data_IF_376143857784
#
_entry.id   IF_376143857784
#
_cell.length_a   1.000
_cell.length_b   1.000
_cell.length_c   1.000
_cell.angle_alpha   90.00
_cell.angle_beta   90.00
_cell.angle_gamma   90.00
#
_symmetry.space_group_name_H-M   'P 1'
#
loop_
_entity.id
_entity.type
_entity.pdbx_description
1 polymer ?
#
# COMPACT_ATOMS: atom_id res chain seq x y z
N UNK A 1 -5.18 2.73 2.82
CA UNK A 1 -3.86 3.04 3.50
C UNK A 1 -3.22 4.29 3.90
N UNK A 2 -2.36 4.87 4.58
CA UNK A 2 -1.33 5.82 4.57
C UNK A 2 -0.06 5.82 3.99
N UNK A 3 0.52 6.86 2.69
CA UNK A 3 1.95 7.01 2.52
C UNK A 3 2.34 7.39 3.81
N UNK A 4 3.45 6.60 3.96
CA UNK A 4 4.58 7.38 5.00
C UNK A 4 5.35 8.47 4.46
N UNK A 5 5.13 8.73 3.35
CA UNK A 5 5.88 9.78 2.65
C UNK A 5 5.20 11.31 2.57
N UNK A 6 4.19 11.09 2.23
CA UNK A 6 2.94 12.15 2.16
C UNK A 6 2.25 12.54 3.23
N UNK A 7 2.19 11.51 4.42
CA UNK A 7 1.13 11.18 4.81
C UNK A 7 -0.66 11.04 4.52
N UNK A 8 -1.10 11.07 3.33
CA UNK A 8 -1.79 11.36 2.47
C UNK A 8 -2.82 10.11 2.53
N UNK A 9 -3.87 9.38 2.56
CA UNK A 9 -4.70 8.30 2.31
C UNK A 9 -4.68 7.89 0.97
N UNK A 10 -4.32 6.76 0.79
CA UNK A 10 -4.16 5.75 -0.27
C UNK A 10 -5.51 5.05 -0.39
N UNK A 11 -6.60 5.44 -0.61
CA UNK A 11 -7.86 4.30 -1.00
C UNK A 11 -7.95 3.06 -1.50
N UNK A 12 -8.51 2.22 -0.83
CA UNK A 12 -8.24 0.80 -0.67
C UNK A 12 -8.72 0.61 -1.94
N UNK A 13 -9.96 1.36 -2.79
CA UNK A 13 -10.70 1.49 -3.89
C UNK A 13 -9.91 1.58 -5.24
N UNK A 14 -8.63 2.49 -4.71
CA UNK A 14 -8.04 3.14 -5.79
C UNK A 14 -6.92 2.07 -6.30
N UNK A 15 -6.42 1.23 -5.03
CA UNK A 15 -5.18 -0.11 -4.98
C UNK A 15 -6.24 -1.19 -5.94
N UNK A 16 -7.12 -1.55 -6.05
CA UNK A 16 -8.24 -2.32 -6.61
C UNK A 16 -8.10 -1.98 -7.88
N UNK A 17 -8.58 -0.56 -8.33
CA UNK A 17 -9.01 -0.04 -9.46
C UNK A 17 -7.59 -0.12 -10.38
N UNK A 18 -6.21 0.19 -9.73
CA UNK A 18 -5.33 0.14 -10.61
C UNK A 18 -4.73 -1.70 -10.17
N UNK A 19 -5.63 -2.29 -9.56
CA UNK A 19 -5.39 -3.74 -9.95
C UNK A 19 -3.46 -3.93 -9.14
N UNK A 20 -3.18 -2.95 -8.78
CA UNK A 20 -1.86 -3.26 -7.89
C UNK A 20 -1.76 -4.43 -6.63
N UNK A 21 -1.24 -5.40 -6.96
CA UNK A 21 -0.73 -6.83 -6.28
C UNK A 21 -0.10 -6.20 -4.93
N UNK A 22 -0.16 -7.25 -3.95
CA UNK A 22 0.99 -7.08 -2.51
C UNK A 22 1.98 -7.24 -3.14
N UNK A 23 3.21 -6.49 -2.52
CA UNK A 23 4.70 -6.40 -3.17
C UNK A 23 4.95 -6.26 -4.44
N UNK A 24 4.11 -5.25 -4.98
CA UNK A 24 4.00 -4.51 -6.29
C UNK A 24 4.63 -3.02 -5.89
N UNK A 25 5.53 -2.78 -6.86
CA UNK A 25 5.87 -0.84 -6.30
C UNK A 25 4.74 -0.78 -7.20
N UNK A 26 4.70 0.63 -6.46
CA UNK A 26 3.30 1.69 -7.14
C UNK A 26 3.81 2.79 -6.70
N UNK A 27 3.47 4.13 -7.37
CA UNK A 27 3.04 5.71 -7.36
C UNK A 27 2.15 6.00 -6.47
N UNK A 28 2.14 6.21 -5.45
CA UNK A 28 1.21 7.58 -4.96
C UNK A 28 0.68 8.38 -5.66
N UNK A 29 -0.61 8.59 -5.96
CA UNK A 29 -0.92 9.65 -6.62
C UNK A 29 -0.78 10.85 -6.33
N UNK A 30 -0.97 11.57 -4.52
CA UNK A 30 -0.46 12.38 -4.27
C UNK A 30 0.68 13.02 -4.23
N UNK A 31 1.60 12.43 -4.17
CA UNK A 31 3.12 12.38 -4.19
C UNK A 31 4.38 11.87 -5.29
N UNK A 32 3.95 11.46 -5.83
CA UNK A 32 4.75 10.75 -6.74
C UNK A 32 5.60 9.57 -5.89
N UNK A 33 5.79 9.00 -4.84
CA UNK A 33 6.34 8.53 -4.21
C UNK A 33 6.60 7.08 -4.40
N UNK A 34 7.33 6.17 -4.73
CA UNK A 34 7.30 4.51 -4.77
C UNK A 34 6.97 4.11 -3.36
N UNK A 35 5.87 3.68 -3.21
CA UNK A 35 5.37 2.54 -2.07
C UNK A 35 5.42 1.32 -2.59
N UNK A 36 5.04 0.51 -1.55
CA UNK A 36 4.68 -0.87 -1.93
C UNK A 36 3.86 -1.05 -0.01
N UNK A 37 3.12 -2.24 -0.75
CA UNK A 37 2.08 -2.45 0.26
C UNK A 37 2.42 -4.25 0.56
N UNK A 38 2.11 -4.78 1.60
CA UNK A 38 2.41 -6.37 1.82
C UNK A 38 1.09 -6.40 2.62
N UNK A 39 0.36 -7.80 2.21
CA UNK A 39 -0.34 -8.06 3.11
C UNK A 39 -0.17 -9.25 3.79
N UNK A 40 -0.04 -9.13 5.29
CA UNK A 40 0.62 -10.10 5.69
C UNK A 40 -0.58 -11.20 6.34
N UNK A 41 -1.01 -11.95 5.60
CA UNK A 41 -1.70 -13.35 5.67
C UNK A 41 -1.72 -13.70 7.54
N UNK A 42 -0.90 -13.17 7.71
CA UNK A 42 -0.25 -14.31 8.99
C UNK A 42 -1.12 -14.56 10.60
N UNK A 43 -1.87 -13.26 10.54
CA UNK A 43 -2.76 -13.59 11.63
C UNK A 43 -4.09 -13.95 11.83
N UNK A 44 -4.04 -15.00 12.31
CA UNK A 44 -5.22 -15.87 13.21
C UNK A 44 -6.43 -15.35 13.12
N UNK A 45 -7.54 -15.42 12.38
CA UNK A 45 -9.24 -14.42 12.25
C UNK A 45 -9.26 -13.59 11.18
N UNK A 46 -9.07 -13.85 10.14
CA UNK A 46 -9.59 -13.25 8.95
C UNK A 46 -9.72 -11.98 8.99
N UNK A 47 -8.62 -11.24 9.62
CA UNK A 47 -8.54 -9.53 9.67
C UNK A 47 -7.51 -9.54 8.71
N UNK A 48 -6.92 -9.02 7.25
CA UNK A 48 -6.00 -8.64 6.51
C UNK A 48 -5.50 -7.72 7.28
N UNK A 49 -4.03 -7.50 7.32
CA UNK A 49 -3.27 -6.40 7.78
C UNK A 49 -2.65 -5.89 6.54
N UNK A 50 -3.08 -5.24 6.46
CA UNK A 50 -2.24 -4.27 4.95
C UNK A 50 -1.21 -3.06 5.16
N UNK A 51 -0.24 -3.27 4.72
CA UNK A 51 0.74 -2.30 5.76
C UNK A 51 1.65 -1.35 4.44
N UNK A 52 2.01 -0.35 4.10
CA UNK A 52 3.00 0.26 3.14
C UNK A 52 4.31 0.27 3.66
N UNK A 53 4.91 0.20 3.18
CA UNK A 53 6.52 0.38 3.16
C UNK A 53 7.15 1.61 2.23
N UNK A 54 8.20 2.52 2.35
CA UNK A 54 8.91 2.98 1.03
C UNK A 54 10.08 2.23 0.87
N UNK A 55 10.59 2.01 -0.51
CA UNK A 55 11.17 1.43 -1.25
C UNK A 55 11.97 2.75 -1.64
N UNK A 56 13.04 3.09 -1.11
CA UNK A 56 14.34 4.59 -1.29
C UNK A 56 14.85 3.46 -1.43
N UNK A 57 15.74 3.79 -2.60
CA UNK A 57 16.94 3.19 -2.94
C UNK A 57 18.19 4.14 -3.00
#
# INVERSE_FOLDING_TARGET
>A
MKCPSCEEHVGWDWIEDEAIEPNEEFECPECSETLMYTIDEGTYYGAEHKTVEVVDS
#
